data_IF_129691990910
#
_entry.id   IF_129691990910
#
_cell.length_a   1.000
_cell.length_b   1.000
_cell.length_c   1.000
_cell.angle_alpha   90.00
_cell.angle_beta   90.00
_cell.angle_gamma   90.00
#
_symmetry.space_group_name_H-M   'P 1'
#
loop_
_entity.id
_entity.type
_entity.pdbx_description
1 polymer ?
#
# COMPACT_ATOMS: atom_id res chain seq x y z
N UNK A 1 18.39 7.92 20.13
CA UNK A 1 19.43 8.40 19.34
C UNK A 1 18.55 8.12 18.24
N UNK A 2 18.44 9.37 17.41
CA UNK A 2 17.65 8.55 15.56
C UNK A 2 18.34 7.76 14.64
N UNK A 3 17.84 7.16 13.93
CA UNK A 3 18.20 6.79 13.10
C UNK A 3 19.06 7.28 11.86
N UNK A 4 19.94 7.04 11.64
CA UNK A 4 21.05 8.17 10.93
C UNK A 4 21.72 6.83 9.71
N UNK A 5 22.74 7.12 9.12
CA UNK A 5 23.55 6.50 8.56
C UNK A 5 24.45 5.91 9.16
N UNK A 6 25.22 6.68 10.17
CA UNK A 6 26.16 6.54 11.52
C UNK A 6 25.58 5.43 12.53
N UNK A 7 24.37 5.77 12.77
CA UNK A 7 23.83 4.85 13.92
C UNK A 7 22.96 3.77 13.37
N UNK A 8 22.95 3.32 12.46
CA UNK A 8 22.14 2.22 11.92
C UNK A 8 23.37 0.95 12.29
N UNK A 9 22.44 0.26 12.71
CA UNK A 9 22.80 -1.40 13.21
C UNK A 9 23.19 -1.87 11.90
N UNK A 10 22.40 -2.28 11.20
CA UNK A 10 23.02 -3.01 10.35
C UNK A 10 23.90 -1.82 8.78
N UNK A 11 25.05 -2.22 8.35
CA UNK A 11 26.23 -1.00 7.42
C UNK A 11 24.77 -1.86 6.26
N UNK A 12 23.83 -2.38 6.08
CA UNK A 12 23.32 -1.96 4.96
C UNK A 12 22.65 -0.96 4.67
N UNK A 13 21.70 -0.06 5.58
CA UNK A 13 21.43 1.26 5.54
C UNK A 13 22.21 2.01 6.39
N UNK A 14 23.52 1.39 6.91
CA UNK A 14 24.24 2.37 6.88
C UNK A 14 25.57 2.70 6.11
N UNK A 15 26.67 2.49 6.66
CA UNK A 15 27.62 2.59 5.08
C UNK A 15 27.46 2.08 4.32
N UNK A 16 26.85 1.41 3.66
CA UNK A 16 26.47 0.66 2.20
C UNK A 16 24.84 1.65 1.79
N UNK A 17 24.14 2.08 2.67
CA UNK A 17 22.78 2.81 2.10
C UNK A 17 23.18 3.06 1.24
N UNK A 18 24.00 4.15 0.31
CA UNK A 18 23.61 4.84 -0.76
C UNK A 18 23.77 3.58 -1.86
N UNK A 19 24.67 2.07 -1.87
CA UNK A 19 24.40 0.87 -2.28
C UNK A 19 23.24 0.34 -2.59
N UNK A 20 22.67 0.31 -1.64
CA UNK A 20 21.21 -0.05 -1.46
C UNK A 20 20.14 0.81 -1.88
N UNK A 21 19.93 1.72 -1.86
CA UNK A 21 18.97 2.69 -2.24
C UNK A 21 18.19 2.27 -2.64
N UNK A 22 17.86 1.39 -4.33
CA UNK A 22 17.41 1.24 -4.90
C UNK A 22 16.74 0.35 -4.58
N UNK A 23 16.50 -0.57 -3.56
CA UNK A 23 16.27 -1.77 -2.39
C UNK A 23 14.80 -1.36 -2.21
N UNK A 24 15.10 -0.15 -1.48
CA UNK A 24 14.26 0.74 -0.40
C UNK A 24 12.84 0.54 -0.83
N UNK A 25 12.31 1.03 -2.01
CA UNK A 25 10.75 0.87 -2.53
C UNK A 25 10.36 -0.78 -2.94
N UNK A 26 11.54 -1.61 -2.41
CA UNK A 26 11.01 -2.88 -2.68
C UNK A 26 10.72 -3.68 -1.51
N UNK A 27 12.02 -3.57 -0.76
CA UNK A 27 11.83 -4.82 0.11
C UNK A 27 12.32 -4.16 2.04
N UNK A 28 12.09 -2.60 1.70
CA UNK A 28 11.77 -2.05 3.27
C UNK A 28 9.95 -1.89 3.67
N UNK A 29 9.81 -1.77 5.09
CA UNK A 29 8.31 -1.82 5.13
C UNK A 29 7.76 -0.80 4.22
N UNK A 30 7.98 0.65 3.84
CA UNK A 30 7.28 1.11 2.66
C UNK A 30 7.10 0.04 1.28
N UNK A 31 8.00 -0.41 1.23
CA UNK A 31 8.17 -1.12 -0.28
C UNK A 31 6.93 -2.54 0.06
N UNK A 32 6.82 -3.04 1.16
CA UNK A 32 5.82 -4.14 1.14
C UNK A 32 4.68 -3.81 1.72
N UNK A 33 4.43 -2.76 2.46
CA UNK A 33 2.54 -2.14 2.23
C UNK A 33 2.21 -1.43 0.79
N UNK A 34 3.31 -0.93 -0.03
CA UNK A 34 3.32 -0.27 -1.40
C UNK A 34 2.67 -1.79 -1.92
N UNK A 35 3.78 -2.59 -2.09
CA UNK A 35 2.87 -3.73 -2.95
C UNK A 35 2.02 -4.36 -2.72
N UNK A 36 1.44 -4.65 -0.84
CA UNK A 36 0.11 -5.03 -0.80
C UNK A 36 -0.82 -4.70 -0.83
N UNK A 37 -1.19 -3.09 -1.07
CA UNK A 37 -1.57 -2.01 -1.83
C UNK A 37 -1.95 -2.53 -3.38
N UNK A 38 -1.44 -2.84 -3.57
CA UNK A 38 -1.32 -2.99 -5.56
C UNK A 38 -2.08 -4.69 -5.36
N UNK A 39 -1.83 -5.34 -4.69
CA UNK A 39 -2.29 -7.10 -4.53
C UNK A 39 -3.65 -6.65 -3.90
N UNK A 40 -3.99 -5.97 -3.24
CA UNK A 40 -5.81 -5.90 -2.72
C UNK A 40 -6.96 -5.23 -4.20
N UNK A 41 -5.58 -4.10 -4.39
CA UNK A 41 -6.60 -3.32 -5.50
C UNK A 41 -6.69 -3.91 -6.55
N UNK A 42 -5.65 -4.88 -7.21
CA UNK A 42 -5.90 -5.48 -8.40
C UNK A 42 -6.69 -6.67 -8.18
N UNK A 43 -6.77 -7.18 -6.66
CA UNK A 43 -7.66 -8.33 -6.28
C UNK A 43 -8.99 -8.09 -6.38
N UNK A 44 -9.45 -6.78 -5.64
CA UNK A 44 -10.69 -6.22 -6.24
C UNK A 44 -11.29 -5.95 -7.54
N UNK A 45 -10.21 -5.69 -8.28
CA UNK A 45 -10.50 -5.38 -10.07
C UNK A 45 -10.42 -6.82 -10.64
N UNK A 46 -9.67 -7.61 -9.91
CA UNK A 46 -10.29 -9.00 -10.55
C UNK A 46 -11.61 -9.53 -10.16
N UNK A 47 -11.74 -9.54 -9.24
CA UNK A 47 -13.77 -9.46 -8.60
C UNK A 47 -14.43 -9.40 -9.20
N UNK A 48 -14.37 -7.88 -9.12
CA UNK A 48 -15.67 -7.38 -10.62
C UNK A 48 -15.34 -7.59 -11.75
N UNK A 49 -13.78 -8.42 -12.45
CA UNK A 49 -14.39 -9.02 -13.82
C UNK A 49 -14.31 -9.86 -13.81
N UNK A 50 -14.80 -11.10 -12.70
CA UNK A 50 -15.41 -12.16 -12.66
C UNK A 50 -16.83 -12.52 -12.98
N UNK A 51 -17.38 -12.57 -13.94
CA UNK A 51 -19.09 -12.37 -14.29
C UNK A 51 -19.81 -13.53 -13.51
N UNK A 52 -18.78 -14.45 -12.58
CA UNK A 52 -19.65 -15.53 -11.10
C UNK A 52 -19.88 -14.36 -10.32
N UNK A 53 -19.39 -13.37 -10.10
CA UNK A 53 -19.27 -12.81 -8.72
C UNK A 53 -20.34 -11.78 -8.78
N UNK A 54 -21.45 -11.78 -8.52
CA UNK A 54 -22.33 -10.81 -8.53
C UNK A 54 -22.31 -9.76 -7.62
N UNK A 55 -22.22 -10.19 -6.95
CA UNK A 55 -22.12 -8.79 -5.53
C UNK A 55 -20.85 -8.03 -5.96
N UNK A 56 -20.22 -8.28 -6.54
CA UNK A 56 -19.13 -7.29 -7.02
C UNK A 56 -19.53 -7.31 -8.62
N UNK A 57 -19.74 -6.22 -9.08
CA UNK A 57 -20.08 -6.18 -10.38
C UNK A 57 -19.38 -5.41 -11.08
N UNK A 58 -18.84 -4.99 -12.09
CA UNK A 58 -18.06 -5.02 -13.18
C UNK A 58 -17.70 -3.19 -13.27
N UNK A 59 -16.60 -3.21 -12.56
CA UNK A 59 -16.26 -1.47 -12.23
C UNK A 59 -16.25 -0.70 -13.69
N UNK A 60 -16.80 0.77 -13.50
CA UNK A 60 -16.59 1.84 -14.60
C UNK A 60 -15.64 2.05 -14.66
N UNK A 61 -15.23 2.60 -15.90
CA UNK A 61 -13.46 3.38 -16.44
C UNK A 61 -12.97 4.03 -15.01
N UNK A 62 -14.14 4.88 -14.44
CA UNK A 62 -14.03 5.78 -13.42
C UNK A 62 -13.21 5.34 -12.39
N UNK A 63 -14.06 4.08 -11.68
CA UNK A 63 -13.53 3.60 -10.46
C UNK A 63 -12.08 2.76 -10.73
N UNK A 64 -12.20 2.17 -12.04
CA UNK A 64 -10.97 1.94 -12.28
C UNK A 64 -9.45 2.39 -12.43
N UNK A 65 -9.45 3.89 -12.56
CA UNK A 65 -8.93 4.68 -12.64
C UNK A 65 -8.48 4.89 -11.60
N UNK A 66 -9.81 5.29 -10.46
CA UNK A 66 -9.19 5.85 -9.00
C UNK A 66 -8.55 5.03 -8.23
N UNK A 67 -9.18 3.70 -8.37
CA UNK A 67 -8.10 2.32 -8.01
C UNK A 67 -6.90 2.35 -8.27
N UNK A 68 -6.41 2.84 -10.02
CA UNK A 68 -4.80 2.59 -10.45
C UNK A 68 -4.28 3.82 -9.44
N UNK A 69 -5.16 5.19 -9.27
CA UNK A 69 -4.41 6.13 -8.83
C UNK A 69 -3.86 6.12 -7.34
N UNK A 70 -4.75 4.78 -6.83
CA UNK A 70 -3.92 4.91 -5.52
C UNK A 70 -3.16 3.83 -5.12
N UNK A 71 -2.22 3.49 -6.17
CA UNK A 71 -0.59 2.73 -6.24
C UNK A 71 0.35 3.66 -7.17
N UNK A 72 -0.25 4.22 -8.18
CA UNK A 72 0.32 4.86 -8.91
C UNK A 72 1.15 6.20 -8.40
N UNK A 73 0.34 6.74 -6.78
CA UNK A 73 0.55 7.87 -6.25
C UNK A 73 1.04 7.20 -5.03
N UNK A 74 1.37 6.19 -4.55
CA UNK A 74 1.22 5.86 -3.51
C UNK A 74 3.03 6.55 -2.69
N UNK A 75 2.78 6.74 -1.77
CA UNK A 75 3.68 7.85 -1.46
C UNK A 75 3.81 6.96 0.52
N UNK A 76 4.85 7.97 0.91
CA UNK A 76 5.63 8.06 2.40
C UNK A 76 4.79 8.03 3.20
N UNK A 77 3.81 9.11 3.13
CA UNK A 77 2.68 9.41 4.17
C UNK A 77 1.61 8.24 3.95
N UNK A 78 1.10 7.79 2.92
CA UNK A 78 -0.02 6.84 2.93
C UNK A 78 0.74 5.52 3.56
N UNK A 79 1.72 5.44 3.60
CA UNK A 79 2.65 4.04 4.62
C UNK A 79 2.39 4.49 6.13
N UNK A 80 2.41 5.92 6.16
CA UNK A 80 2.77 5.88 7.63
C UNK A 80 0.96 6.19 8.54
N UNK A 81 0.13 6.07 7.25
CA UNK A 81 -0.85 6.18 7.65
C UNK A 81 -1.83 5.09 7.69
N UNK A 82 -0.90 3.91 7.09
CA UNK A 82 -1.37 2.31 7.05
C UNK A 82 -0.40 2.29 8.82
N UNK A 83 0.50 2.64 9.00
CA UNK A 83 0.97 2.11 10.58
C UNK A 83 0.60 2.84 11.15
N UNK A 84 -0.11 3.63 11.53
CA UNK A 84 -1.14 4.84 12.21
C UNK A 84 -2.47 3.91 12.57
N UNK A 85 -2.76 2.96 11.23
CA UNK A 85 -4.02 2.12 11.59
C UNK A 85 -3.85 0.90 12.17
N UNK A 86 -2.47 0.31 11.73
CA UNK A 86 -1.92 -0.91 12.52
C UNK A 86 -1.70 -0.83 13.83
N UNK A 87 -1.08 0.22 14.45
CA UNK A 87 -1.49 0.65 15.73
C UNK A 87 -2.79 0.21 17.08
N UNK A 88 -3.90 0.12 16.13
CA UNK A 88 -5.01 -0.06 16.77
C UNK A 88 -5.46 -1.39 16.39
N UNK A 89 -5.23 -2.27 14.93
CA UNK A 89 -5.64 -3.66 14.44
C UNK A 89 -4.87 -4.10 14.78
N UNK A 90 -3.60 -3.68 15.08
CA UNK A 90 -2.59 -4.99 15.20
C UNK A 90 -2.15 -6.05 14.47
N UNK A 91 -2.52 -5.39 13.19
CA UNK A 91 -2.34 -6.71 11.95
C UNK A 91 -2.33 -6.02 10.74
N UNK A 92 -0.94 -5.74 10.36
CA UNK A 92 -0.67 -5.03 9.12
C UNK A 92 -1.46 -4.95 7.90
N UNK A 93 -2.19 -6.51 6.98
CA UNK A 93 -2.92 -6.45 6.17
C UNK A 93 -4.24 -6.03 6.43
N UNK A 94 -4.60 -6.17 7.71
CA UNK A 94 -5.87 -5.54 8.08
C UNK A 94 -6.01 -3.74 7.55
N UNK A 95 -4.66 -3.42 8.30
CA UNK A 95 -4.63 -1.95 7.84
C UNK A 95 -4.44 -1.62 6.74
N UNK A 96 -4.07 -2.38 5.73
CA UNK A 96 -3.93 -2.49 4.11
C UNK A 96 -5.80 -2.25 4.08
N UNK A 97 -6.38 -2.66 4.26
CA UNK A 97 -8.06 -2.85 4.14
C UNK A 97 -8.68 -1.72 4.63
N UNK A 98 -8.27 -0.70 5.41
CA UNK A 98 -8.78 0.10 5.89
C UNK A 98 -8.50 1.22 5.18
N UNK A 99 -7.18 1.29 5.22
CA UNK A 99 -6.43 2.79 4.47
C UNK A 99 -7.40 2.81 2.83
N UNK A 100 -7.89 1.48 2.12
CA UNK A 100 -8.11 1.41 1.34
C UNK A 100 -9.45 1.85 1.30
N UNK A 101 -9.85 1.26 2.21
CA UNK A 101 -11.83 1.98 2.20
C UNK A 101 -11.71 3.45 2.61
N UNK A 102 -10.63 3.90 3.07
CA UNK A 102 -10.47 5.69 3.43
C UNK A 102 -9.93 6.49 2.27
N UNK A 103 -9.61 5.68 1.62
CA UNK A 103 -9.04 6.08 -0.23
C UNK A 103 -9.81 6.28 -0.73
N UNK A 104 -11.57 5.23 -0.61
CA UNK A 104 -12.58 4.95 -1.81
C UNK A 104 -13.91 5.96 -1.08
N UNK A 105 -13.62 6.00 -0.04
CA UNK A 105 -14.43 6.83 1.08
C UNK A 105 -15.06 7.91 0.07
N UNK A 106 -16.56 7.88 -0.03
CA UNK A 106 -17.92 9.00 -0.69
C UNK A 106 -17.43 8.97 -2.27
N UNK A 107 -16.84 7.44 -3.09
CA UNK A 107 -17.39 7.18 -3.99
C UNK A 107 -18.50 6.52 -4.17
N UNK A 108 -19.39 6.50 -4.71
CA UNK A 108 -20.67 5.92 -4.68
C UNK A 108 -20.63 4.45 -5.30
N UNK A 109 -19.43 4.49 -6.26
CA UNK A 109 -19.12 2.48 -6.83
C UNK A 109 -18.31 1.72 -5.90
N UNK A 110 -17.37 2.66 -4.94
CA UNK A 110 -16.22 1.57 -4.94
C UNK A 110 -16.73 1.65 -2.83
#
# INVERSE_FOLDING_TARGET
MDLTSLTAVSPVDGRYGSKTESLRPIFSEYGLIRHRVLVEVRWLQALAAHTGIPEVPALSGHATNVLDAIFANFSEEDARRVKNIERTTNHDVKAVEYFLKEKIAGNTEL
#
